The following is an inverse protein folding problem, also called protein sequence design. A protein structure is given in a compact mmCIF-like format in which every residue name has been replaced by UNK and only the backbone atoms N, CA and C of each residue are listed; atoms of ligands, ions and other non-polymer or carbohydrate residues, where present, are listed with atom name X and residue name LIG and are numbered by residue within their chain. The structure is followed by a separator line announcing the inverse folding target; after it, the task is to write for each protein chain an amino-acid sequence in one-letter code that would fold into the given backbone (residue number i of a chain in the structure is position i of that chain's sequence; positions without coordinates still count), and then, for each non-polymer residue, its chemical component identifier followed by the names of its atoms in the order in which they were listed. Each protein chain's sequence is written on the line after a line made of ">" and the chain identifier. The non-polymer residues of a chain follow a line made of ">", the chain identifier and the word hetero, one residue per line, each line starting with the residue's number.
data_IF_790316740762
#
_entry.id   IF_790316740762
#
_cell.length_a   1.000
_cell.length_b   1.000
_cell.length_c   1.000
_cell.angle_alpha   90.00
_cell.angle_beta   90.00
_cell.angle_gamma   90.00
#
_symmetry.space_group_name_H-M   'P 1'
#
loop_
_entity.id
_entity.type
_entity.pdbx_description
1 polymer ?
#
# COMPACT_ATOMS: atom_id res chain seq x y z
N UNK A 1 -3.19 12.00 -9.04
CA UNK A 1 -2.23 11.03 -9.08
C UNK A 1 -2.32 9.90 -7.73
N UNK A 2 -2.25 8.78 -7.76
CA UNK A 2 -2.41 8.19 -6.42
C UNK A 2 -0.90 7.94 -6.08
N UNK A 3 -0.56 8.14 -4.74
CA UNK A 3 0.63 8.01 -4.34
C UNK A 3 0.69 7.20 -3.04
N UNK A 4 1.72 6.05 -3.02
CA UNK A 4 2.03 5.24 -2.13
C UNK A 4 3.28 5.15 -1.73
N UNK A 5 3.65 5.45 -0.25
CA UNK A 5 4.77 5.48 0.56
C UNK A 5 4.92 4.18 1.25
N UNK A 6 6.37 3.51 1.03
CA UNK A 6 6.65 2.81 1.78
C UNK A 6 7.55 2.89 2.56
N UNK A 7 7.14 2.85 3.86
CA UNK A 7 8.09 3.44 4.86
C UNK A 7 8.88 2.44 5.97
N UNK A 8 10.31 2.97 6.04
CA UNK A 8 11.02 1.54 6.48
C UNK A 8 11.66 2.65 7.50
N UNK A 9 11.94 2.00 8.77
CA UNK A 9 12.68 2.11 9.92
C UNK A 9 13.67 0.95 10.46
N UNK A 10 15.05 1.58 10.19
CA UNK A 10 15.99 0.67 10.91
C UNK A 10 16.23 -0.98 10.00
N UNK A 11 16.18 -0.59 8.29
CA UNK A 11 15.68 -1.78 7.29
C UNK A 11 14.39 -2.40 7.46
N UNK A 12 13.30 -2.06 8.30
CA UNK A 12 11.76 -2.96 8.68
C UNK A 12 11.54 -2.30 7.76
N UNK A 13 10.25 -2.83 7.50
CA UNK A 13 8.97 -1.96 7.05
C UNK A 13 7.90 -1.34 7.89
N UNK A 14 7.85 -0.27 8.25
CA UNK A 14 6.97 0.63 9.10
C UNK A 14 5.62 0.78 8.86
N UNK A 15 5.41 1.06 7.67
CA UNK A 15 4.07 1.97 7.11
C UNK A 15 4.09 1.81 5.46
N UNK A 16 2.80 1.29 5.43
CA UNK A 16 2.31 1.26 4.02
C UNK A 16 1.14 2.58 4.12
N UNK A 17 1.23 3.44 3.33
CA UNK A 17 0.14 4.57 2.66
C UNK A 17 0.39 4.91 1.79
N UNK A 18 -1.34 4.19 1.43
CA UNK A 18 -2.02 4.78 0.31
C UNK A 18 -2.58 6.43 -0.31
N UNK A 19 -2.80 7.23 -0.66
CA UNK A 19 -3.55 8.09 -0.91
C UNK A 19 -3.23 8.73 -2.15
N UNK A 20 -4.29 9.98 -2.13
CA UNK A 20 -4.37 10.80 -3.52
C UNK A 20 -5.78 10.36 -4.13
N UNK A 21 -5.58 10.95 -5.51
CA UNK A 21 -6.66 9.83 -6.02
C UNK A 21 -5.71 10.12 -8.38
N UNK A 22 -6.21 8.84 -8.64
CA UNK A 22 -6.04 9.17 -10.22
C UNK A 22 -6.92 10.48 -10.47
N UNK A 23 -6.58 11.86 -11.22
CA UNK A 23 -6.91 13.06 -11.24
C UNK A 23 -7.25 12.93 -12.67
N UNK A 24 -8.44 12.17 -13.13
CA UNK A 24 -8.38 12.66 -14.22
C UNK A 24 -10.50 11.73 -14.61
N UNK A 25 -10.83 11.73 -15.60
CA UNK A 25 -12.70 11.78 -15.72
C UNK A 25 -12.38 10.45 -16.42
N UNK A 26 -11.52 9.49 -16.78
CA UNK A 26 -11.51 8.65 -17.46
C UNK A 26 -11.78 7.28 -17.08
N UNK A 27 -12.36 6.08 -17.67
CA UNK A 27 -12.56 5.30 -17.08
C UNK A 27 -11.31 4.31 -16.16
N UNK A 28 -10.26 4.57 -16.92
CA UNK A 28 -9.01 4.05 -16.30
C UNK A 28 -8.68 4.52 -14.96
N UNK A 29 -9.17 5.14 -14.60
CA UNK A 29 -9.04 5.97 -13.16
C UNK A 29 -9.67 5.06 -11.95
N UNK A 30 -10.85 4.56 -12.57
CA UNK A 30 -11.54 3.69 -11.58
C UNK A 30 -11.05 2.67 -11.56
N UNK A 31 -10.64 2.09 -12.60
CA UNK A 31 -10.16 0.61 -12.24
C UNK A 31 -8.43 0.79 -11.49
N UNK A 32 -7.73 1.60 -12.05
CA UNK A 32 -6.58 1.93 -10.88
C UNK A 32 -6.81 1.84 -9.30
N UNK A 33 -7.63 3.21 -8.97
CA UNK A 33 -7.75 3.11 -7.78
C UNK A 33 -8.61 1.80 -7.31
N UNK A 34 -9.49 1.18 -7.42
CA UNK A 34 -10.33 -0.06 -7.35
C UNK A 34 -9.25 -1.08 -7.27
N UNK A 35 -7.87 -1.01 -7.74
CA UNK A 35 -7.04 -2.16 -8.26
C UNK A 35 -6.29 -1.93 -6.68
N UNK A 36 -5.91 -0.63 -6.67
CA UNK A 36 -5.03 -0.75 -5.17
C UNK A 36 -5.38 -0.68 -3.90
N UNK A 37 -6.57 -0.33 -4.71
CA UNK A 37 -7.54 -0.24 -3.00
C UNK A 37 -8.03 -1.68 -2.39
N UNK A 38 -8.13 -2.85 -3.17
CA UNK A 38 -8.14 -4.20 -3.00
C UNK A 38 -6.73 -4.79 -2.78
N UNK A 39 -5.89 -4.16 -3.42
CA UNK A 39 -4.09 -4.82 -3.07
C UNK A 39 -4.09 -4.25 -1.56
N UNK A 40 -4.53 -3.33 -1.37
CA UNK A 40 -4.35 -2.78 0.60
C UNK A 40 -5.09 -3.17 1.00
N UNK A 41 -6.42 -3.23 1.15
CA UNK A 41 -7.54 -3.84 1.76
C UNK A 41 -6.82 -5.79 2.15
N UNK A 42 -7.05 -5.93 1.04
CA UNK A 42 -6.64 -7.24 1.24
C UNK A 42 -4.75 -8.01 2.07
N UNK A 43 -4.06 -6.58 2.21
CA UNK A 43 -2.81 -7.10 2.95
C UNK A 43 -3.20 -6.66 4.24
N UNK A 44 -3.78 -5.91 4.42
CA UNK A 44 -4.39 -5.50 5.72
C UNK A 44 -4.85 -6.87 6.31
N UNK A 45 -6.05 -7.18 6.15
CA UNK A 45 -6.74 -8.22 6.27
C UNK A 45 -5.77 -9.41 6.34
N UNK A 46 -4.61 -10.13 5.77
CA UNK A 46 -4.05 -11.08 5.44
C UNK A 46 -3.27 -10.83 6.44
N UNK A 47 -2.66 -9.74 7.21
CA UNK A 47 -1.26 -9.42 7.90
C UNK A 47 -2.55 -10.05 9.01
N UNK A 48 -3.75 -9.51 9.11
CA UNK A 48 -4.69 -9.83 10.53
C UNK A 48 -4.87 -11.47 10.57
N UNK A 49 -5.03 -12.13 9.54
CA UNK A 49 -5.48 -13.28 9.09
C UNK A 49 -4.24 -14.32 9.49
N UNK A 50 -3.10 -14.12 8.52
CA UNK A 50 -2.61 -15.02 8.67
C UNK A 50 -1.01 -14.79 9.72
N UNK A 51 -0.74 -13.48 10.30
CA UNK A 51 0.13 -13.58 11.28
C UNK A 51 -0.39 -13.37 12.62
N UNK A 52 0.43 -13.17 13.35
CA UNK A 52 0.16 -12.54 14.94
C UNK A 52 0.77 -11.14 14.97
N UNK A 53 1.29 -10.82 14.11
CA UNK A 53 2.02 -9.17 14.25
C UNK A 53 0.78 -8.38 14.67
N UNK A 54 1.04 -7.26 15.20
CA UNK A 54 0.26 -6.27 15.59
C UNK A 54 0.31 -5.04 14.55
N UNK A 55 -0.83 -4.74 14.13
CA UNK A 55 -0.84 -4.14 12.79
C UNK A 55 -1.77 -2.95 12.92
N UNK A 56 -1.78 -1.54 12.68
CA UNK A 56 -3.31 -1.11 13.15
C UNK A 56 -3.67 -0.29 11.04
N UNK A 57 -4.75 -1.07 10.96
CA UNK A 57 -5.54 -0.34 9.66
C UNK A 57 -6.32 0.61 9.74
N UNK A 58 -6.27 1.66 9.08
CA UNK A 58 -7.27 2.34 8.89
C UNK A 58 -7.51 3.51 7.50
N UNK A 59 -8.53 3.78 7.40
CA UNK A 59 -9.10 4.71 5.70
C UNK A 59 -9.61 5.67 6.68
N UNK A 60 -9.17 6.83 6.35
CA UNK A 60 -9.65 8.17 6.38
C UNK A 60 -10.28 8.63 5.60
N UNK A 61 -11.08 9.66 5.92
CA UNK A 61 -12.07 10.26 5.39
C UNK A 61 -11.97 10.90 3.76
N UNK A 62 -10.69 11.67 3.64
CA UNK A 62 -9.98 11.74 2.57
C UNK A 62 -9.93 10.66 1.44
N UNK A 63 -10.30 9.11 1.67
CA UNK A 63 -10.10 8.10 1.12
C UNK A 63 -8.24 7.66 1.31
N UNK A 64 -7.46 8.08 2.13
CA UNK A 64 -6.00 7.92 2.25
C UNK A 64 -6.49 6.43 3.38
N UNK A 65 -5.60 5.58 3.19
CA UNK A 65 -5.37 4.44 3.88
C UNK A 65 -3.86 4.08 4.06
N UNK A 66 -4.29 3.16 5.35
CA UNK A 66 -2.63 3.03 5.77
C UNK A 66 -2.14 1.92 6.60
N UNK A 67 -1.35 1.67 6.26
CA UNK A 67 -0.97 0.24 7.22
C UNK A 67 0.22 0.54 8.09
N UNK A 68 -0.09 0.62 9.52
CA UNK A 68 1.35 0.29 10.66
C UNK A 68 1.61 -0.52 11.17
N UNK A 69 2.79 -1.22 10.87
CA UNK A 69 3.21 -1.96 11.26
C UNK A 69 4.45 -1.88 12.48
N UNK A 70 4.08 -2.65 13.30
CA UNK A 70 4.95 -2.51 14.91
C UNK A 70 6.59 -3.11 14.64
N UNK A 71 7.37 -2.22 15.60
CA UNK A 71 8.80 -3.01 15.31
C UNK A 71 8.58 -4.63 15.03
N UNK A 72 9.84 -4.75 14.59
CA UNK A 72 10.02 -6.18 14.18
C UNK A 72 8.85 -6.92 13.61
N UNK A 73 8.69 -6.40 12.52
CA UNK A 73 7.66 -7.15 11.68
C UNK A 73 8.26 -8.73 11.35
N UNK A 74 7.33 -9.55 11.42
CA UNK A 74 7.21 -11.28 11.48
C UNK A 74 7.81 -11.13 9.74
N UNK A 75 8.59 -12.59 9.77
CA UNK A 75 8.63 -13.11 7.97
C UNK A 75 7.30 -13.11 7.55
N UNK A 76 6.63 -13.54 7.73
CA UNK A 76 5.20 -13.58 6.69
C UNK A 76 4.87 -12.17 6.83
N UNK A 77 4.60 -11.44 7.94
CA UNK A 77 4.48 -10.01 7.44
C UNK A 77 4.78 -9.44 6.59
N UNK A 78 6.30 -9.65 6.28
CA UNK A 78 7.38 -9.01 5.66
C UNK A 78 7.11 -9.79 4.18
N UNK A 79 6.95 -10.98 3.86
CA UNK A 79 6.41 -11.49 2.86
C UNK A 79 4.83 -11.02 2.37
N UNK A 80 3.71 -10.60 2.57
CA UNK A 80 2.96 -10.18 2.51
C UNK A 80 2.95 -8.40 1.89
N UNK A 81 4.06 -7.67 2.77
CA UNK A 81 4.05 -6.64 2.31
C UNK A 81 4.88 -6.29 0.90
N UNK A 82 5.89 -7.44 0.86
CA UNK A 82 6.51 -7.76 -0.44
C UNK A 82 5.85 -7.84 -1.28
N UNK A 83 4.60 -8.70 -1.09
CA UNK A 83 3.98 -8.96 -2.47
C UNK A 83 2.95 -7.81 -2.67
N UNK A 84 2.70 -7.12 -1.85
CA UNK A 84 1.63 -5.50 -2.15
C UNK A 84 2.18 -4.80 -2.99
N UNK A 85 4.07 -4.76 -2.27
CA UNK A 85 4.61 -3.85 -3.21
C UNK A 85 4.78 -4.26 -4.94
N UNK A 86 5.06 -5.42 -4.79
CA UNK A 86 5.15 -6.26 -6.25
C UNK A 86 3.71 -6.08 -6.85
N UNK A 87 2.39 -6.23 -6.51
CA UNK A 87 1.24 -5.94 -7.42
C UNK A 87 1.02 -3.94 -7.39
N UNK A 88 1.20 -3.37 -6.68
CA UNK A 88 1.93 -1.72 -6.81
C UNK A 88 2.53 -1.31 -8.05
N UNK A 89 3.61 -1.92 -7.94
CA UNK A 89 4.60 -1.65 -9.05
C UNK A 89 4.53 -2.08 -10.26
N UNK A 90 3.64 -3.57 -9.92
CA UNK A 90 2.84 -4.08 -11.75
C UNK A 90 1.88 -3.38 -12.26
N UNK A 91 1.13 -2.55 -10.85
CA UNK A 91 0.03 -1.25 -11.54
C UNK A 91 0.58 -0.08 -12.10
N UNK A 92 1.62 -0.02 -11.48
CA UNK A 92 2.36 1.45 -11.91
C UNK A 92 3.34 1.37 -13.24
N UNK A 93 3.78 0.09 -13.57
CA UNK A 93 4.48 -0.40 -15.23
C UNK A 93 3.51 -0.50 -16.09
N UNK A 94 2.20 -1.26 -15.83
CA UNK A 94 1.05 -1.41 -16.23
C UNK A 94 0.39 0.32 -16.59
N UNK A 95 0.47 1.27 -16.21
CA UNK A 95 -0.74 2.12 -15.99
C UNK A 95 -0.17 3.25 -16.01
N UNK A 96 1.28 3.61 -15.80
CA UNK A 96 2.16 4.85 -15.85
C UNK A 96 2.51 5.36 -14.60
N UNK A 97 3.46 6.34 -14.20
CA UNK A 97 3.80 6.90 -13.28
C UNK A 97 2.70 8.54 -13.28
N UNK A 98 2.40 8.07 -14.19
CA UNK A 98 1.31 9.55 -13.97
C UNK A 98 0.33 9.49 -13.31
N UNK A 99 -0.31 8.16 -13.33
CA UNK A 99 -1.20 7.83 -12.61
C UNK A 99 -0.94 7.42 -11.32
N UNK A 100 0.16 6.54 -10.92
CA UNK A 100 0.43 5.97 -9.74
C UNK A 100 1.99 5.95 -9.43
N UNK A 101 2.03 6.37 -8.28
CA UNK A 101 3.70 6.69 -7.92
C UNK A 101 3.85 5.45 -6.63
N UNK A 102 4.91 4.86 -6.59
CA UNK A 102 5.37 3.76 -5.57
C UNK A 102 7.02 4.90 -4.73
N UNK A 103 6.85 5.30 -3.74
CA UNK A 103 7.80 6.07 -3.01
C UNK A 103 8.81 5.83 -1.93
N UNK A 104 9.48 4.85 -1.75
CA UNK A 104 10.68 4.87 -0.24
C UNK A 104 11.15 5.55 0.43
N UNK A 105 10.73 5.36 2.12
CA UNK A 105 11.19 6.42 2.72
C UNK A 105 11.35 5.83 3.63
N UNK A 106 13.15 5.89 3.94
CA UNK A 106 14.14 5.32 5.35
C UNK A 106 13.74 6.77 6.33
N UNK A 107 13.22 6.25 7.52
CA UNK A 107 13.14 7.37 8.78
C UNK A 107 14.03 6.68 9.78
#
# INVERSE_FOLDING_TARGET
>A
MIQISIIRHNNEYSCVKAFGHAEYDDYGKDIICSAVSVLVINTANSLEKFTQDLIHAQTYEDGTTEILLKEHPSKDAVLLIDSLILGLEGIRNQYGKKYLSVDYKEV
#
